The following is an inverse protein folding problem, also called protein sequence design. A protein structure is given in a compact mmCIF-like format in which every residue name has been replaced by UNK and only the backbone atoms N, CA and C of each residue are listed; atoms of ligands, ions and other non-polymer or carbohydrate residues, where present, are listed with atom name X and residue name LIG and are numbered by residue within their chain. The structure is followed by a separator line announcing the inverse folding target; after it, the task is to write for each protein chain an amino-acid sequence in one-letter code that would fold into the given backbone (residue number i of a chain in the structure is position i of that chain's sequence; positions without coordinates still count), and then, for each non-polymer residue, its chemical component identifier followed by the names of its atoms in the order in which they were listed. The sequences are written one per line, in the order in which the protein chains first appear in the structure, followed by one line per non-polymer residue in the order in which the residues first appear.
data_IF_385201051060
#
_entry.id   IF_385201051060
#
_cell.length_a   1.000
_cell.length_b   1.000
_cell.length_c   1.000
_cell.angle_alpha   90.00
_cell.angle_beta   90.00
_cell.angle_gamma   90.00
#
_symmetry.space_group_name_H-M   'P 1'
#
loop_
_entity.id
_entity.type
_entity.pdbx_description
1 polymer ?
#
# COMPACT_ATOMS: atom_id res chain seq x y z
N UNK A 1 8.00 -3.83 27.90
CA UNK A 1 7.54 -3.13 26.46
C UNK A 1 5.74 -3.19 26.51
N UNK A 2 4.77 -2.28 26.93
CA UNK A 2 3.96 -2.53 26.40
C UNK A 2 3.43 -2.28 24.84
N UNK A 3 3.31 -3.53 24.31
CA UNK A 3 3.30 -3.92 22.80
C UNK A 3 1.89 -2.96 22.18
N UNK A 4 2.18 -1.46 21.84
CA UNK A 4 1.32 -0.35 21.43
C UNK A 4 0.50 -0.99 20.11
N UNK A 5 -0.64 -1.54 19.74
CA UNK A 5 -1.33 -2.07 18.48
C UNK A 5 -0.85 -0.52 17.70
N UNK A 6 -0.33 -1.77 16.67
CA UNK A 6 0.40 -0.64 15.16
C UNK A 6 -1.06 -0.10 14.50
N UNK A 7 -0.64 0.97 14.16
CA UNK A 7 -2.12 1.51 13.39
C UNK A 7 -1.74 1.40 12.01
N UNK A 8 -2.84 1.17 11.06
CA UNK A 8 -2.02 1.01 9.45
C UNK A 8 -3.03 1.66 9.02
N UNK A 9 -2.46 2.90 8.30
CA UNK A 9 -3.66 3.33 6.75
C UNK A 9 -3.35 2.41 5.76
N UNK A 10 -3.98 2.10 4.96
CA UNK A 10 -3.92 1.00 3.53
C UNK A 10 -4.56 1.88 2.26
N UNK A 11 -3.58 2.11 1.63
CA UNK A 11 -3.79 2.22 0.23
C UNK A 11 -3.86 1.53 -0.83
N UNK A 12 -4.93 1.04 -1.48
CA UNK A 12 -5.10 -0.31 -2.50
C UNK A 12 -5.43 -1.36 -1.83
N UNK A 13 -6.58 -1.05 -0.90
CA UNK A 13 -7.07 -2.03 -0.30
C UNK A 13 -7.74 -3.18 -0.66
N UNK A 14 -8.71 -3.31 -2.09
CA UNK A 14 -8.71 -4.03 -2.89
C UNK A 14 -7.77 -5.04 -3.61
N UNK A 15 -6.36 -4.24 -3.71
CA UNK A 15 -5.54 -5.08 -4.39
C UNK A 15 -4.99 -6.54 -3.60
N UNK A 16 -4.02 -6.93 -4.68
CA UNK A 16 -3.29 -8.24 -4.10
C UNK A 16 -2.71 -8.07 -2.49
N UNK A 17 -1.74 -7.12 -2.74
CA UNK A 17 -1.19 -6.89 -1.25
C UNK A 17 -2.16 -5.69 -0.01
N UNK A 18 -2.83 -5.22 -0.76
CA UNK A 18 -4.07 -4.72 0.34
C UNK A 18 -4.91 -6.25 0.97
N UNK A 19 -5.43 -6.90 0.48
CA UNK A 19 -5.64 -8.49 0.40
C UNK A 19 -5.01 -8.95 1.75
N UNK A 20 -2.98 -9.20 1.09
CA UNK A 20 -2.53 -9.86 1.67
C UNK A 20 -2.46 -9.15 3.33
N UNK A 21 -2.17 -7.59 3.14
CA UNK A 21 -2.13 -6.96 4.31
C UNK A 21 -3.13 -6.89 5.66
N UNK A 22 -4.54 -6.96 5.01
CA UNK A 22 -5.46 -8.09 5.74
C UNK A 22 -5.83 -8.70 6.32
N UNK A 23 -5.11 -9.98 5.54
CA UNK A 23 -4.97 -11.36 6.06
C UNK A 23 -3.99 -11.58 7.19
N UNK A 24 -3.04 -10.55 7.12
CA UNK A 24 -1.98 -10.57 8.41
C UNK A 24 -2.62 -9.80 9.05
N UNK A 25 -3.73 -8.29 9.52
CA UNK A 25 -4.26 -8.17 10.24
C UNK A 25 -4.93 -8.87 10.97
N UNK A 26 -5.85 -9.81 10.49
CA UNK A 26 -6.65 -10.64 10.80
C UNK A 26 -5.61 -11.25 11.47
N UNK A 27 -4.80 -12.32 11.36
CA UNK A 27 -4.07 -13.33 12.20
C UNK A 27 -3.07 -12.65 13.40
N UNK A 28 -3.21 -11.50 13.26
CA UNK A 28 -2.38 -10.74 14.41
C UNK A 28 -3.20 -9.32 14.87
N UNK A 29 -4.77 -9.59 15.52
CA UNK A 29 -5.26 -8.33 15.82
C UNK A 29 -5.12 -7.53 17.41
N UNK A 30 -4.03 -8.29 17.63
CA UNK A 30 -3.54 -7.81 19.08
C UNK A 30 -2.30 -6.86 19.02
N UNK A 31 -1.56 -7.09 17.41
CA UNK A 31 -0.97 -6.43 17.44
C UNK A 31 -0.69 -4.83 16.12
N UNK A 32 -1.66 -5.40 15.62
CA UNK A 32 -1.90 -4.33 14.55
C UNK A 32 -3.85 -3.94 14.61
N UNK A 33 -3.96 -2.68 13.46
CA UNK A 33 -5.15 -2.38 13.65
C UNK A 33 -5.09 -1.61 12.18
N UNK A 34 -6.47 -1.65 11.33
CA UNK A 34 -6.63 -0.70 10.30
C UNK A 34 -7.33 0.26 10.50
N UNK A 35 -6.31 1.79 10.19
CA UNK A 35 -7.52 3.20 10.78
C UNK A 35 -8.16 3.57 9.65
N UNK A 36 -7.55 3.42 8.32
CA UNK A 36 -7.89 3.82 7.38
C UNK A 36 -7.75 2.70 6.10
N UNK A 37 -8.88 3.08 5.15
CA UNK A 37 -8.41 2.31 3.90
C UNK A 37 -9.01 3.01 2.76
N UNK A 38 -8.28 2.91 1.85
CA UNK A 38 -8.27 3.39 0.29
C UNK A 38 -8.13 2.22 -0.46
N UNK A 39 -9.59 2.44 -1.26
CA UNK A 39 -10.46 1.53 -2.31
C UNK A 39 -10.15 2.32 -4.05
N UNK A 40 -9.98 1.16 -4.71
CA UNK A 40 -10.45 1.60 -6.23
C UNK A 40 -11.82 1.56 -6.17
N UNK A 41 -12.30 0.81 -7.76
CA UNK A 41 -13.80 0.44 -7.86
C UNK A 41 -14.28 -0.66 -7.48
N UNK A 42 -14.01 -1.33 -6.40
CA UNK A 42 -14.64 -2.72 -5.79
C UNK A 42 -14.88 -2.43 -4.72
N UNK A 43 -15.98 -1.46 -5.05
CA UNK A 43 -16.48 -0.91 -3.83
C UNK A 43 -17.65 -2.07 -2.97
N UNK A 44 -18.16 -3.33 -3.63
CA UNK A 44 -18.49 -4.45 -3.24
C UNK A 44 -17.16 -4.89 -1.65
N UNK A 45 -16.05 -5.31 -2.48
CA UNK A 45 -14.76 -5.63 -1.66
C UNK A 45 -14.33 -4.69 -0.72
N UNK A 46 -14.54 -3.20 -0.69
CA UNK A 46 -13.95 -2.35 0.45
C UNK A 46 -14.94 -2.13 0.96
N UNK A 47 -16.54 -2.32 1.09
CA UNK A 47 -17.42 -2.43 1.83
C UNK A 47 -17.38 -3.56 2.70
N UNK A 48 -17.26 -4.94 2.36
CA UNK A 48 -17.02 -5.88 3.08
C UNK A 48 -15.46 -5.91 4.07
N UNK A 49 -14.57 -5.23 3.53
CA UNK A 49 -13.48 -4.72 4.51
C UNK A 49 -14.00 -3.49 5.32
N UNK A 50 -14.60 -2.74 4.87
CA UNK A 50 -14.94 -1.62 5.84
C UNK A 50 -15.93 -2.12 7.41
N UNK A 51 -16.59 -3.25 6.74
CA UNK A 51 -17.55 -3.73 7.90
C UNK A 51 -16.67 -4.53 8.75
N UNK A 52 -15.66 -4.71 8.47
CA UNK A 52 -15.07 -6.19 8.99
C UNK A 52 -14.23 -5.32 10.09
N UNK A 53 -13.63 -4.27 9.24
CA UNK A 53 -11.97 -3.72 9.94
C UNK A 53 -12.51 -2.50 10.90
N UNK A 54 -13.74 -2.02 10.61
CA UNK A 54 -14.76 -0.31 10.81
C UNK A 54 -13.17 0.49 10.75
N UNK A 55 -12.92 0.79 9.71
CA UNK A 55 -11.89 2.04 10.11
C UNK A 55 -12.47 3.67 10.24
N UNK A 56 -11.52 4.20 10.72
CA UNK A 56 -11.82 5.62 10.85
C UNK A 56 -12.23 6.88 9.69
N UNK A 57 -11.46 6.05 8.41
CA UNK A 57 -11.95 6.78 7.17
C UNK A 57 -11.50 5.79 6.23
N UNK A 58 -12.47 6.27 5.35
CA UNK A 58 -12.59 5.74 3.73
C UNK A 58 -11.95 6.70 2.86
N UNK A 59 -11.34 6.11 1.77
CA UNK A 59 -11.36 6.88 0.26
C UNK A 59 -11.75 5.60 -0.83
N UNK A 60 -12.13 6.29 -2.02
CA UNK A 60 -12.69 6.01 -3.26
C UNK A 60 -12.41 6.73 -4.18
N UNK A 61 -12.30 5.90 -5.37
CA UNK A 61 -11.87 6.89 -6.75
C UNK A 61 -13.06 7.61 -7.13
N UNK A 62 -14.03 7.62 -7.00
CA UNK A 62 -15.19 8.59 -8.19
C UNK A 62 -16.31 8.89 -6.77
N UNK A 63 -17.16 9.95 -7.48
CA UNK A 63 -18.49 9.97 -6.78
C UNK A 63 -19.51 8.92 -6.57
N UNK A 64 -19.28 7.88 -7.51
CA UNK A 64 -20.35 7.15 -7.91
C UNK A 64 -20.12 6.24 -7.16
N UNK A 65 -18.65 5.60 -6.75
CA UNK A 65 -18.23 4.42 -5.72
C UNK A 65 -18.35 5.15 -4.65
N UNK A 66 -18.53 6.12 -3.94
CA UNK A 66 -18.86 6.88 -2.57
C UNK A 66 -20.35 6.60 -2.30
N UNK A 67 -21.11 6.71 -2.96
CA UNK A 67 -22.52 6.58 -3.27
C UNK A 67 -23.00 5.11 -2.96
N UNK A 68 -22.21 4.33 -3.80
CA UNK A 68 -22.31 3.30 -3.67
C UNK A 68 -22.05 2.62 -1.92
N UNK A 69 -21.41 2.82 -1.94
CA UNK A 69 -20.27 2.38 -0.45
C UNK A 69 -20.74 3.26 0.26
N UNK A 70 -21.19 4.38 0.56
CA UNK A 70 -22.37 4.79 1.43
C UNK A 70 -23.68 4.09 1.67
N UNK A 71 -24.35 3.95 0.61
CA UNK A 71 -25.54 2.98 0.90
C UNK A 71 -25.02 1.71 1.34
N UNK A 72 -24.28 0.78 1.03
CA UNK A 72 -23.45 -0.51 1.49
C UNK A 72 -23.41 -0.49 3.12
N UNK A 73 -22.77 0.84 3.65
CA UNK A 73 -22.72 0.95 5.14
C UNK A 73 -23.90 1.39 5.72
N UNK A 74 -24.38 2.31 5.44
CA UNK A 74 -25.75 2.54 5.94
C UNK A 74 -26.83 1.21 6.24
N UNK A 75 -26.89 0.55 5.18
CA UNK A 75 -26.83 -0.65 5.47
C UNK A 75 -26.89 -1.69 6.32
N UNK A 76 -25.96 -1.49 6.75
CA UNK A 76 -24.99 -2.40 8.13
C UNK A 76 -24.68 -1.42 9.16
N UNK A 77 -25.41 -0.53 9.05
CA UNK A 77 -25.53 0.66 10.57
C UNK A 77 -24.22 1.07 10.78
N UNK A 78 -23.21 1.12 9.73
CA UNK A 78 -21.75 2.03 9.73
C UNK A 78 -21.91 3.20 9.01
N UNK A 79 -21.38 4.01 10.36
CA UNK A 79 -21.07 5.69 9.78
C UNK A 79 -19.53 6.04 9.18
N UNK A 80 -18.90 5.84 8.62
CA UNK A 80 -17.70 5.82 7.93
C UNK A 80 -17.35 6.94 7.05
N UNK A 81 -16.87 7.67 7.54
CA UNK A 81 -16.37 9.30 6.59
C UNK A 81 -15.63 8.71 5.28
N UNK A 82 -16.26 8.93 3.98
CA UNK A 82 -15.70 8.59 2.66
C UNK A 82 -15.09 10.09 1.96
N UNK A 83 -14.22 9.93 1.92
CA UNK A 83 -13.45 10.68 0.75
C UNK A 83 -13.33 10.50 -0.67
N UNK A 84 -13.52 11.22 -1.39
CA UNK A 84 -13.43 11.25 -3.42
C UNK A 84 -11.95 11.57 -4.02
N UNK A 85 -11.49 10.33 -4.87
CA UNK A 85 -10.33 10.61 -5.51
C UNK A 85 -8.92 10.78 -5.00
N UNK A 86 -7.84 11.67 -5.63
CA UNK A 86 -6.48 11.53 -4.84
C UNK A 86 -6.47 11.86 -3.86
N UNK A 87 -7.30 13.97 -3.32
CA UNK A 87 -7.33 14.02 -2.10
C UNK A 87 -7.55 12.86 -1.18
N UNK A 88 -8.68 11.86 -1.32
CA UNK A 88 -9.44 11.27 -0.47
C UNK A 88 -7.80 10.15 -0.68
N UNK A 89 -7.36 9.77 -1.29
CA UNK A 89 -6.13 8.78 -1.03
C UNK A 89 -5.03 9.68 0.03
N UNK A 90 -4.77 10.76 -0.34
CA UNK A 90 -3.67 11.93 0.65
C UNK A 90 -4.47 11.67 1.94
N UNK A 91 -5.91 12.00 2.21
CA UNK A 91 -6.22 11.99 3.63
C UNK A 91 -6.62 10.75 4.39
N UNK A 92 -5.88 9.51 3.39
CA UNK A 92 -5.92 8.08 4.17
C UNK A 92 -4.50 7.73 4.05
N UNK A 93 -3.78 8.28 3.49
CA UNK A 93 -1.97 8.61 3.54
C UNK A 93 -1.70 9.48 4.80
N UNK A 94 -2.30 10.20 5.00
CA UNK A 94 -2.18 11.09 6.11
C UNK A 94 -2.93 11.35 7.33
N UNK A 95 -3.28 10.26 7.66
CA UNK A 95 -4.29 9.53 9.08
C UNK A 95 -3.41 10.31 10.17
N UNK A 96 -3.51 10.97 11.12
CA UNK A 96 -2.75 11.44 12.33
C UNK A 96 -3.10 10.39 12.68
N UNK A 97 -3.48 9.06 13.34
CA UNK A 97 -3.59 8.03 14.03
C UNK A 97 -2.67 7.19 13.06
N UNK A 98 -2.44 7.11 12.26
CA UNK A 98 -1.59 6.24 11.61
C UNK A 98 -0.16 6.09 12.03
N UNK A 99 0.22 4.81 12.04
CA UNK A 99 1.59 4.46 12.90
C UNK A 99 2.48 4.83 11.05
N UNK A 100 1.86 3.92 10.33
CA UNK A 100 2.34 3.53 9.17
C UNK A 100 1.59 3.61 8.02
N UNK A 101 1.62 3.58 7.18
CA UNK A 101 1.08 4.06 5.87
C UNK A 101 1.72 2.67 4.62
N UNK A 102 0.81 1.81 4.10
CA UNK A 102 0.74 0.37 3.34
C UNK A 102 0.88 1.45 2.09
N UNK A 103 1.14 1.39 1.07
CA UNK A 103 1.30 2.27 0.19
C UNK A 103 1.25 1.21 -1.48
N UNK A 104 -0.11 0.21 -1.38
CA UNK A 104 -0.25 -0.73 -2.57
C UNK A 104 -1.22 -0.14 -3.51
N UNK A 105 -1.28 1.10 -4.15
CA UNK A 105 -1.70 1.45 -5.00
C UNK A 105 -0.65 1.02 -6.47
N UNK A 106 -1.53 0.96 -7.68
CA UNK A 106 -0.81 0.40 -8.73
C UNK A 106 -0.18 2.04 -10.01
N UNK A 107 0.85 2.03 -10.69
CA UNK A 107 1.05 2.82 -11.51
C UNK A 107 1.26 4.42 -10.57
N UNK A 108 1.18 5.23 -11.61
CA UNK A 108 1.94 6.51 -10.88
C UNK A 108 0.70 7.12 -9.95
N UNK A 109 -0.58 6.69 -9.89
CA UNK A 109 -1.32 7.28 -8.74
C UNK A 109 -1.01 7.43 -7.30
N UNK A 110 -0.45 6.51 -7.16
CA UNK A 110 0.50 6.23 -5.40
C UNK A 110 1.18 7.16 -5.45
N UNK A 111 2.09 7.87 -6.23
CA UNK A 111 2.76 8.88 -5.88
C UNK A 111 2.17 9.57 -4.86
N UNK A 112 1.74 10.76 -5.37
CA UNK A 112 1.22 12.00 -4.60
C UNK A 112 0.67 11.96 -3.37
N UNK A 113 -0.12 10.29 -3.14
CA UNK A 113 -0.49 9.85 -1.19
C UNK A 113 0.97 9.52 -0.56
N UNK A 114 1.70 8.79 -1.34
CA UNK A 114 2.83 8.48 -0.87
C UNK A 114 4.17 9.75 -0.39
N UNK A 115 4.00 10.58 -0.86
CA UNK A 115 4.55 12.03 -0.63
C UNK A 115 3.99 12.70 0.34
N UNK A 116 3.07 12.86 0.19
CA UNK A 116 2.32 13.18 1.30
C UNK A 116 2.59 12.72 2.92
N UNK A 117 2.45 11.30 2.51
CA UNK A 117 2.07 10.68 4.23
C UNK A 117 3.67 10.73 4.08
N UNK A 118 4.93 10.66 3.43
CA UNK A 118 6.12 11.03 4.07
C UNK A 118 6.55 12.64 4.77
N UNK A 119 5.83 13.41 3.86
CA UNK A 119 5.92 14.91 4.13
C UNK A 119 5.06 15.16 5.38
N UNK A 120 4.59 13.99 5.96
CA UNK A 120 3.14 13.88 7.18
C UNK A 120 4.10 12.93 8.14
N UNK A 121 5.50 12.59 7.96
CA UNK A 121 6.14 12.17 8.88
C UNK A 121 5.37 10.66 9.12
N UNK A 122 5.63 10.29 8.67
CA UNK A 122 4.75 8.72 8.69
C UNK A 122 5.72 7.97 7.64
N UNK A 123 5.85 6.67 8.22
CA UNK A 123 6.93 5.44 7.53
C UNK A 123 6.10 4.98 6.53
N UNK A 124 6.50 5.00 5.32
CA UNK A 124 6.03 3.94 4.33
C UNK A 124 6.28 3.02 3.95
N UNK A 125 5.25 1.72 4.24
CA UNK A 125 5.51 0.51 3.54
C UNK A 125 5.47 0.63 2.21
N UNK A 126 6.57 0.51 0.98
CA UNK A 126 5.94 1.06 -0.31
C UNK A 126 5.93 -0.50 -1.49
N UNK A 127 5.16 -0.35 -1.54
CA UNK A 127 4.54 -1.87 -3.05
C UNK A 127 4.89 -1.41 -4.51
N UNK A 128 4.51 -0.03 -4.42
CA UNK A 128 4.18 0.34 -5.84
C UNK A 128 6.10 0.88 -6.20
N UNK A 129 6.62 -0.09 -6.74
CA UNK A 129 8.06 0.09 -7.56
C UNK A 129 7.80 1.32 -8.48
N UNK A 130 7.19 1.82 -9.04
CA UNK A 130 6.99 2.52 -10.14
C UNK A 130 6.85 4.13 -9.45
N UNK A 131 6.42 4.18 -7.98
CA UNK A 131 6.64 5.42 -7.58
C UNK A 131 8.31 5.82 -7.04
N UNK A 132 9.05 4.47 -7.01
CA UNK A 132 10.60 4.81 -6.95
C UNK A 132 10.97 5.02 -8.25
N UNK A 133 10.75 4.21 -9.41
CA UNK A 133 11.33 4.61 -10.41
C UNK A 133 11.19 5.85 -10.53
N UNK A 134 9.80 6.71 -11.08
CA UNK A 134 9.52 8.21 -11.38
C UNK A 134 10.05 9.21 -10.39
N UNK A 135 10.03 8.92 -9.36
CA UNK A 135 10.32 10.11 -8.21
C UNK A 135 11.75 10.00 -6.95
N UNK A 136 12.04 8.32 -7.01
CA UNK A 136 12.85 8.05 -6.49
C UNK A 136 14.03 9.05 -5.50
N UNK A 137 14.42 9.89 -6.06
CA UNK A 137 15.54 10.79 -5.74
C UNK A 137 14.34 11.82 -4.62
N UNK A 138 13.18 12.08 -5.19
CA UNK A 138 12.27 13.09 -4.28
C UNK A 138 11.82 12.70 -2.77
N UNK A 139 11.14 10.97 -3.17
CA UNK A 139 10.77 10.44 -2.26
C UNK A 139 12.06 10.28 -1.03
N UNK A 140 12.88 9.69 -1.45
CA UNK A 140 14.24 9.61 -0.11
C UNK A 140 14.33 11.08 0.54
N UNK A 141 14.49 11.92 -0.78
CA UNK A 141 14.94 13.67 0.24
C UNK A 141 14.07 14.22 1.18
N UNK A 142 12.47 13.76 0.82
CA UNK A 142 11.83 13.92 1.40
C UNK A 142 11.82 12.76 2.95
N UNK A 143 12.11 11.79 2.76
CA UNK A 143 11.33 10.53 4.13
C UNK A 143 13.00 11.26 4.68
N UNK A 144 13.91 11.27 4.33
CA UNK A 144 15.00 11.70 4.96
C UNK A 144 14.95 12.92 5.93
N UNK A 145 14.51 14.15 5.28
CA UNK A 145 14.30 15.33 5.50
C UNK A 145 13.04 15.19 7.08
N UNK A 146 12.77 14.35 7.02
CA UNK A 146 11.63 14.09 7.58
C UNK A 146 11.51 13.32 8.96
N UNK A 147 12.79 12.26 8.31
CA UNK A 147 13.28 11.26 9.67
C UNK A 147 12.08 10.21 9.58
N UNK A 148 12.01 9.69 8.34
CA UNK A 148 10.93 8.73 8.20
C UNK A 148 11.46 7.48 7.54
N UNK A 149 10.93 6.19 7.32
CA UNK A 149 11.27 5.06 6.51
C UNK A 149 10.02 4.70 5.49
N UNK A 150 11.42 4.78 4.56
CA UNK A 150 10.70 3.74 3.11
C UNK A 150 10.76 2.14 3.57
N UNK A 151 9.77 1.69 3.54
CA UNK A 151 10.22 -0.11 3.60
C UNK A 151 9.62 -0.74 2.61
N UNK A 152 10.77 -1.54 2.24
CA UNK A 152 9.99 -2.27 0.53
C UNK A 152 9.41 -3.53 0.81
N UNK A 153 8.03 -3.01 0.12
CA UNK A 153 6.89 -4.65 0.50
C UNK A 153 7.25 -5.57 -0.83
N UNK A 154 7.88 -4.79 -1.94
CA UNK A 154 8.25 -5.98 -3.47
C UNK A 154 9.06 -6.48 -2.85
N UNK A 155 9.44 -8.25 -3.12
CA UNK A 155 9.56 -9.27 -2.67
C UNK A 155 11.28 -9.33 -2.90
N UNK A 156 11.51 -9.07 -3.86
CA UNK A 156 13.26 -9.11 -3.81
C UNK A 156 13.60 -8.02 -3.35
N UNK A 157 13.04 -6.51 -3.18
CA UNK A 157 13.58 -5.47 -2.58
C UNK A 157 13.82 -5.81 -0.52
N UNK A 158 12.34 -6.66 -0.54
CA UNK A 158 11.93 -6.80 0.88
C UNK A 158 12.90 -8.03 1.32
N UNK A 159 13.41 -8.86 0.49
CA UNK A 159 14.92 -9.80 1.11
C UNK A 159 15.97 -9.21 1.08
N UNK A 160 16.27 -8.05 0.16
CA UNK A 160 17.21 -7.77 0.45
C UNK A 160 18.01 -6.61 1.45
N UNK A 161 16.77 -5.63 1.99
CA UNK A 161 16.22 -5.21 3.01
C UNK A 161 16.43 -6.13 4.50
N UNK A 162 15.66 -7.20 4.39
CA UNK A 162 15.99 -8.46 5.56
C UNK A 162 17.32 -8.62 5.51
N UNK A 163 18.15 -8.94 4.82
CA UNK A 163 19.50 -9.65 4.75
C UNK A 163 20.41 -8.25 5.15
N UNK A 164 20.23 -7.39 4.96
CA UNK A 164 21.13 -6.26 5.09
C UNK A 164 20.86 -5.32 6.22
N UNK A 165 19.88 -6.19 7.15
CA UNK A 165 19.36 -5.69 8.29
C UNK A 165 20.13 -5.34 9.24
N UNK A 166 20.83 -4.66 9.97
CA UNK A 166 21.72 -4.81 10.84
C UNK A 166 23.33 -5.01 10.60
N UNK A 167 23.30 -5.36 9.52
CA UNK A 167 24.62 -5.00 8.38
C UNK A 167 25.19 -3.53 7.66
N UNK A 168 26.77 -3.25 7.53
CA UNK A 168 27.39 -2.16 7.42
C UNK A 168 27.24 -1.65 6.27
N UNK A 169 26.74 -0.46 5.44
CA UNK A 169 26.49 -0.75 4.11
C UNK A 169 27.70 -1.13 3.68
N UNK A 170 29.19 -0.66 4.11
CA UNK A 170 29.80 -0.99 3.46
C UNK A 170 30.85 -2.45 3.24
N UNK A 171 30.09 -3.21 3.77
CA UNK A 171 30.17 -4.72 3.71
C UNK A 171 29.54 -5.12 2.39
N UNK A 172 28.79 -4.61 1.56
CA UNK A 172 27.61 -4.64 0.63
C UNK A 172 28.76 -4.98 -0.39
N UNK A 173 29.03 -6.07 -1.04
CA UNK A 173 29.38 -6.22 -2.46
C UNK A 173 29.14 -6.47 -3.87
N UNK A 174 28.29 -6.87 -2.98
CA UNK A 174 26.73 -7.15 -4.89
C UNK A 174 25.62 -7.42 -4.39
N UNK A 175 24.41 -7.16 -4.94
CA UNK A 175 23.14 -7.53 -4.75
C UNK A 175 22.96 -8.54 -6.18
N UNK A 176 22.24 -9.27 -5.61
CA UNK A 176 21.85 -10.33 -6.82
C UNK A 176 19.59 -10.17 -6.76
N UNK A 177 19.69 -9.81 -7.46
CA UNK A 177 18.42 -9.43 -8.09
C UNK A 177 17.76 -10.90 -8.76
N UNK A 178 16.43 -11.54 -7.97
CA UNK A 178 16.36 -12.89 -8.62
C UNK A 178 14.85 -12.48 -9.40
N UNK A 179 14.46 -12.99 -10.44
CA UNK A 179 13.23 -13.03 -11.35
C UNK A 179 13.09 -14.70 -12.10
N UNK A 180 11.67 -14.72 -11.79
CA UNK A 180 11.18 -15.92 -12.19
C UNK A 180 11.27 -16.13 -13.68
N UNK A 181 11.35 -15.59 -14.51
CA UNK A 181 10.99 -15.23 -16.21
C UNK A 181 9.92 -15.30 -16.20
N UNK A 182 9.28 -15.54 -15.90
CA UNK A 182 7.60 -15.05 -16.12
C UNK A 182 7.15 -16.67 -17.43
N UNK A 183 5.88 -16.32 -17.59
CA UNK A 183 5.44 -17.79 -18.37
C UNK A 183 6.21 -17.73 -19.87
N UNK A 184 6.65 -16.99 -20.16
CA UNK A 184 7.50 -16.64 -21.36
C UNK A 184 8.63 -17.34 -21.29
N UNK A 185 9.47 -18.01 -20.17
CA UNK A 185 10.38 -17.94 -20.11
C UNK A 185 11.30 -19.21 -21.27
N UNK A 186 10.57 -19.50 -21.65
CA UNK A 186 11.22 -20.88 -22.70
C UNK A 186 10.68 -20.64 -23.80
N UNK A 187 9.58 -19.46 -24.54
CA UNK A 187 9.28 -19.58 -25.44
C UNK A 187 10.53 -19.21 -26.59
N UNK A 188 10.20 -19.05 -27.37
CA UNK A 188 11.13 -18.69 -28.66
C UNK A 188 10.45 -17.51 -28.95
N UNK A 189 11.24 -16.38 -30.11
CA UNK A 189 10.94 -15.14 -30.37
C UNK A 189 9.50 -15.09 -30.90
N UNK A 190 9.43 -16.49 -32.15
CA UNK A 190 8.35 -16.40 -33.04
C UNK A 190 6.58 -16.96 -32.23
N UNK A 191 7.14 -17.65 -31.05
CA UNK A 191 6.11 -18.52 -30.08
C UNK A 191 5.72 -16.83 -28.56
N UNK A 192 6.59 -15.79 -28.80
CA UNK A 192 6.29 -14.51 -28.20
C UNK A 192 5.62 -13.76 -28.81
N UNK A 193 5.68 -13.72 -29.99
CA UNK A 193 5.12 -12.83 -31.31
C UNK A 193 3.51 -12.91 -30.95
N UNK A 194 3.02 -13.72 -30.87
CA UNK A 194 1.30 -14.27 -30.70
C UNK A 194 1.15 -14.74 -29.48
N UNK A 195 1.28 -13.95 -28.62
CA UNK A 195 1.16 -13.71 -27.31
C UNK A 195 0.30 -12.82 -27.14
N UNK A 196 -0.92 -13.24 -26.12
CA UNK A 196 -2.07 -12.29 -26.26
C UNK A 196 -2.23 -12.23 -24.51
N UNK A 197 -2.48 -11.14 -23.41
CA UNK A 197 -2.80 -11.02 -22.51
C UNK A 197 -3.38 -11.92 -21.71
N UNK A 198 -4.08 -12.63 -22.42
CA UNK A 198 -5.08 -14.14 -21.94
C UNK A 198 -3.85 -14.94 -21.61
#
# INVERSE_FOLDING_TARGET
MTNKVKKISLLGATGSIGRSTLDIVTRFPERYQIVALGGGRNISELSAQAQRFRPQLLAVQDETGAEELEQALNAAGLKIPIMVGQPGAIAVATLSEADIVVAAMVGAVGLEPTHAALKAGKNVALANKESMVMAGRLLNEVASANKVAILPLDSEHSALWQVLNGEPESGVEKLILTASGGPFREFSLAQMAEVTPE
#
